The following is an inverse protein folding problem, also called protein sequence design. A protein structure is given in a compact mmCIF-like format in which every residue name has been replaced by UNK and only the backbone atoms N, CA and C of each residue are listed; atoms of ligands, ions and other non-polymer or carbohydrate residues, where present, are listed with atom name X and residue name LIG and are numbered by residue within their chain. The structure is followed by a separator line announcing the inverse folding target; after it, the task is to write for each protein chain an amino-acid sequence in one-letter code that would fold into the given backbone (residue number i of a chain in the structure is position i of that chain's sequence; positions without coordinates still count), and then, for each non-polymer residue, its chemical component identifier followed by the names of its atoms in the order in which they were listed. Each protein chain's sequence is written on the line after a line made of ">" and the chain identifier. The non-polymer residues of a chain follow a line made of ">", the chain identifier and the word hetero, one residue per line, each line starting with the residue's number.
data_IF_877257756020
#
_entry.id   IF_877257756020
#
_cell.length_a   1.000
_cell.length_b   1.000
_cell.length_c   1.000
_cell.angle_alpha   90.00
_cell.angle_beta   90.00
_cell.angle_gamma   90.00
#
_symmetry.space_group_name_H-M   'P 1'
#
loop_
_entity.id
_entity.type
_entity.pdbx_description
1 polymer ?
#
# COMPACT_ATOMS: atom_id res chain seq x y z
N UNK A 1 11.90 -4.94 52.34
CA UNK A 1 11.81 -3.55 52.03
C UNK A 1 10.82 -3.62 50.44
N UNK A 2 9.89 -4.45 50.55
CA UNK A 2 8.74 -4.14 49.28
C UNK A 2 8.48 -2.98 48.75
N UNK A 3 9.03 -3.71 47.03
CA UNK A 3 8.72 -2.99 45.95
C UNK A 3 8.19 -3.71 44.64
N UNK A 4 6.68 -3.39 44.63
CA UNK A 4 5.52 -3.94 44.03
C UNK A 4 5.77 -3.99 42.16
N UNK A 5 5.88 -5.18 41.64
CA UNK A 5 5.67 -5.50 40.77
C UNK A 5 3.86 -4.69 39.90
N UNK A 6 4.19 -3.75 38.99
CA UNK A 6 2.85 -3.42 39.03
C UNK A 6 2.63 -3.98 36.96
N UNK A 7 2.13 -5.22 36.69
CA UNK A 7 1.65 -5.54 34.96
C UNK A 7 0.49 -5.15 34.91
N UNK A 8 1.10 -4.22 34.05
CA UNK A 8 -0.61 -3.63 33.45
C UNK A 8 -0.51 -3.86 31.52
N UNK A 9 -0.96 -5.40 31.81
CA UNK A 9 -1.25 -5.56 30.49
C UNK A 9 -2.84 -4.97 29.88
N UNK A 10 -2.66 -4.57 28.82
CA UNK A 10 -3.32 -3.93 28.15
C UNK A 10 -3.91 -4.35 26.89
N UNK A 11 -4.38 -5.72 26.77
CA UNK A 11 -4.71 -5.75 25.48
C UNK A 11 -5.78 -5.78 24.94
N UNK A 12 -6.07 -4.52 23.77
CA UNK A 12 -7.00 -4.05 23.15
C UNK A 12 -7.24 -4.63 22.11
N UNK A 13 -7.49 -6.01 22.07
CA UNK A 13 -7.82 -6.87 20.89
C UNK A 13 -9.57 -6.32 20.11
N UNK A 14 -8.72 -5.60 18.68
CA UNK A 14 -10.38 -4.90 17.96
C UNK A 14 -10.18 -5.96 17.10
N UNK A 15 -11.59 -6.92 17.00
CA UNK A 15 -12.11 -7.40 15.87
C UNK A 15 -13.33 -6.46 15.24
N UNK A 16 -13.71 -6.21 14.20
CA UNK A 16 -14.09 -5.99 13.72
C UNK A 16 -15.48 -7.20 13.17
N UNK A 17 -16.71 -6.49 13.07
CA UNK A 17 -17.50 -7.02 13.70
C UNK A 17 -18.93 -7.80 12.60
N UNK A 18 -19.03 -9.05 12.86
CA UNK A 18 -20.08 -9.82 11.72
C UNK A 18 -21.08 -8.67 11.60
N UNK A 19 -21.58 -7.92 10.02
CA UNK A 19 -23.13 -7.98 9.81
C UNK A 19 -23.81 -8.63 9.20
N UNK A 20 -24.91 -9.16 10.13
CA UNK A 20 -25.91 -9.94 9.55
C UNK A 20 -26.94 -8.61 9.24
N UNK A 21 -27.62 -9.10 8.37
CA UNK A 21 -28.40 -8.98 7.50
C UNK A 21 -29.61 -9.17 6.81
N UNK A 22 -30.75 -9.85 7.61
CA UNK A 22 -31.82 -10.94 7.54
C UNK A 22 -32.57 -9.72 6.34
N UNK A 23 -34.02 -9.99 5.69
CA UNK A 23 -34.85 -9.29 5.28
C UNK A 23 -35.08 -10.02 3.90
N UNK A 24 -36.02 -10.27 3.06
CA UNK A 24 -37.68 -10.80 3.62
C UNK A 24 -38.03 -11.99 2.19
N UNK A 25 -38.73 -12.79 2.97
CA UNK A 25 -40.01 -12.91 2.48
C UNK A 25 -40.97 -13.87 1.17
N UNK A 26 -41.82 -14.80 1.28
CA UNK A 26 -42.07 -15.24 -0.04
C UNK A 26 -43.24 -16.31 0.04
N UNK A 27 -43.87 -16.10 1.37
CA UNK A 27 -45.31 -17.07 1.79
C UNK A 27 -45.85 -18.18 0.79
N UNK A 28 -46.37 -19.25 0.45
CA UNK A 28 -47.10 -19.96 1.17
C UNK A 28 -47.80 -20.72 -0.19
N UNK A 29 -49.25 -21.63 0.04
CA UNK A 29 -49.44 -22.31 0.86
C UNK A 29 -50.16 -23.38 -0.21
N UNK A 30 -51.03 -24.74 0.32
CA UNK A 30 -51.36 -25.11 -0.52
C UNK A 30 -51.44 -26.55 -0.94
N UNK A 31 -51.62 -27.78 -0.53
CA UNK A 31 -52.93 -28.44 0.49
C UNK A 31 -52.63 -30.00 0.58
N UNK A 32 -53.24 -30.52 1.50
CA UNK A 32 -53.71 -31.44 1.66
C UNK A 32 -54.23 -32.55 0.74
N UNK A 33 -53.47 -33.60 0.60
CA UNK A 33 -54.49 -34.93 -0.12
C UNK A 33 -53.23 -36.14 0.60
N UNK A 34 -54.00 -36.99 1.93
CA UNK A 34 -55.04 -37.50 2.09
C UNK A 34 -54.97 -38.98 1.63
N UNK A 35 -54.45 -39.74 1.46
CA UNK A 35 -54.71 -41.44 1.45
C UNK A 35 -54.38 -42.42 2.48
N UNK A 36 -55.20 -41.89 3.27
CA UNK A 36 -54.89 -43.06 4.26
C UNK A 36 -55.62 -44.34 3.54
N UNK A 37 -54.65 -44.82 2.76
CA UNK A 37 -55.07 -46.35 2.26
C UNK A 37 -54.41 -48.07 3.02
N UNK A 38 -55.16 -47.74 4.14
CA UNK A 38 -55.86 -49.00 4.35
C UNK A 38 -55.10 -50.32 3.51
N UNK A 39 -54.09 -51.12 4.12
CA UNK A 39 -53.88 -52.13 2.83
C UNK A 39 -54.58 -53.25 3.68
N UNK A 40 -55.61 -53.16 2.19
CA UNK A 40 -56.77 -54.61 2.63
C UNK A 40 -55.69 -55.36 1.68
N UNK A 41 -55.63 -56.42 3.03
CA UNK A 41 -55.00 -57.56 3.14
C UNK A 41 -55.85 -58.74 2.24
N UNK A 42 -55.72 -58.53 0.72
CA UNK A 42 -56.11 -59.36 0.09
C UNK A 42 -54.99 -59.27 -1.35
N UNK A 43 -54.91 -60.48 -1.22
CA UNK A 43 -53.48 -60.49 -1.81
C UNK A 43 -53.87 -59.87 -3.40
N UNK A 44 -53.84 -58.82 -4.63
CA UNK A 44 -54.13 -58.50 -5.79
C UNK A 44 -53.13 -59.19 -6.04
N UNK A 45 -54.01 -60.17 -6.56
CA UNK A 45 -53.59 -61.03 -7.74
C UNK A 45 -52.80 -60.27 -8.59
N UNK A 46 -51.62 -60.29 -8.96
CA UNK A 46 -50.94 -59.96 -10.67
C UNK A 46 -51.79 -60.16 -11.21
N UNK A 47 -52.20 -58.84 -12.42
CA UNK A 47 -52.84 -59.39 -13.95
C UNK A 47 -51.97 -60.35 -14.57
N UNK A 48 -52.93 -61.15 -15.39
CA UNK A 48 -52.34 -62.35 -15.82
C UNK A 48 -51.64 -61.59 -16.82
N UNK A 49 -51.43 -60.49 -17.44
CA UNK A 49 -49.83 -60.50 -17.95
C UNK A 49 -48.92 -59.83 -17.15
N UNK A 50 -49.10 -59.17 -16.03
CA UNK A 50 -47.85 -58.82 -14.98
C UNK A 50 -47.29 -59.96 -14.81
N UNK A 51 -47.80 -61.33 -14.33
CA UNK A 51 -47.63 -62.56 -13.86
C UNK A 51 -46.38 -63.10 -14.59
N UNK A 52 -46.35 -62.42 -16.36
CA UNK A 52 -45.43 -62.85 -17.33
C UNK A 52 -44.39 -62.36 -17.52
N UNK A 53 -44.15 -60.75 -16.61
CA UNK A 53 -43.06 -60.09 -16.65
C UNK A 53 -42.54 -60.41 -15.10
N UNK A 54 -42.93 -61.26 -14.47
CA UNK A 54 -42.86 -61.72 -12.59
C UNK A 54 -41.76 -63.32 -12.67
N UNK A 55 -39.93 -62.50 -13.04
CA UNK A 55 -39.39 -63.77 -13.32
C UNK A 55 -38.85 -64.62 -12.16
N UNK A 56 -38.76 -64.05 -10.54
CA UNK A 56 -38.57 -64.77 -9.78
C UNK A 56 -40.20 -65.68 -8.76
N UNK A 57 -40.86 -65.09 -9.45
CA UNK A 57 -42.23 -65.50 -9.23
C UNK A 57 -42.81 -65.28 -7.29
N UNK A 58 -42.00 -64.06 -7.01
CA UNK A 58 -42.69 -63.56 -5.90
C UNK A 58 -44.01 -63.06 -6.01
N UNK A 59 -44.51 -62.83 -6.73
CA UNK A 59 -46.20 -62.17 -7.00
C UNK A 59 -46.04 -60.54 -6.79
N UNK A 60 -44.71 -59.90 -6.71
CA UNK A 60 -44.39 -58.76 -7.17
C UNK A 60 -43.82 -58.00 -8.32
N UNK A 61 -43.71 -57.15 -8.46
CA UNK A 61 -42.94 -56.92 -9.95
C UNK A 61 -41.61 -55.52 -9.59
N UNK A 62 -40.40 -55.72 -9.69
CA UNK A 62 -39.41 -54.99 -9.22
C UNK A 62 -39.20 -54.05 -10.23
N UNK A 63 -37.96 -52.62 -9.91
CA UNK A 63 -37.97 -51.41 -10.73
C UNK A 63 -37.72 -51.94 -12.27
N UNK A 64 -37.16 -53.22 -12.39
CA UNK A 64 -37.08 -53.40 -13.63
C UNK A 64 -37.60 -54.58 -13.98
N UNK A 65 -38.79 -55.33 -13.87
CA UNK A 65 -39.86 -55.92 -14.73
C UNK A 65 -41.32 -54.94 -14.36
N UNK A 66 -41.11 -53.82 -13.63
CA UNK A 66 -42.43 -52.93 -13.90
C UNK A 66 -42.02 -52.07 -15.35
N UNK A 67 -40.25 -51.41 -15.57
CA UNK A 67 -40.13 -51.15 -16.63
C UNK A 67 -40.55 -51.47 -17.39
N UNK A 68 -39.68 -52.77 -17.44
CA UNK A 68 -40.27 -54.46 -19.09
C UNK A 68 -41.63 -54.27 -19.04
N UNK A 69 -42.54 -54.19 -18.11
CA UNK A 69 -44.00 -54.47 -18.28
C UNK A 69 -44.57 -53.45 -18.62
N UNK A 70 -44.01 -51.82 -18.66
CA UNK A 70 -44.45 -50.56 -19.15
C UNK A 70 -43.99 -50.44 -20.26
N UNK A 71 -42.93 -51.02 -21.07
CA UNK A 71 -42.35 -50.88 -22.20
C UNK A 71 -43.50 -51.99 -23.41
N UNK A 72 -44.12 -52.43 -22.66
CA UNK A 72 -44.61 -53.48 -23.35
C UNK A 72 -46.33 -52.92 -23.38
N UNK A 73 -46.48 -51.68 -24.85
CA UNK A 73 -47.74 -50.98 -25.29
C UNK A 73 -48.53 -52.49 -25.58
N UNK A 74 -48.62 -53.40 -26.33
CA UNK A 74 -48.51 -54.49 -26.74
C UNK A 74 -49.45 -55.52 -25.70
N UNK A 75 -49.34 -55.29 -24.70
CA UNK A 75 -49.92 -56.69 -23.25
C UNK A 75 -49.88 -57.74 -23.75
N UNK A 76 -48.76 -58.30 -24.64
CA UNK A 76 -48.34 -59.35 -25.41
C UNK A 76 -47.50 -60.44 -23.96
N UNK A 77 -47.01 -60.04 -22.85
CA UNK A 77 -46.36 -60.72 -21.73
C UNK A 77 -44.81 -60.38 -22.11
N UNK A 78 -44.08 -60.42 -23.41
CA UNK A 78 -42.74 -60.64 -23.78
C UNK A 78 -42.30 -59.27 -24.36
N UNK A 79 -41.08 -59.18 -24.24
CA UNK A 79 -40.51 -57.63 -25.18
C UNK A 79 -39.90 -58.27 -26.19
N UNK A 80 -40.16 -57.73 -27.36
CA UNK A 80 -39.16 -57.78 -28.22
C UNK A 80 -37.92 -57.49 -28.66
N UNK A 81 -37.26 -57.99 -29.37
CA UNK A 81 -35.22 -58.06 -29.15
C UNK A 81 -35.17 -56.68 -29.03
N UNK A 82 -35.63 -55.89 -30.62
CA UNK A 82 -35.62 -54.69 -31.02
C UNK A 82 -35.66 -53.79 -29.43
N UNK A 83 -36.56 -54.20 -28.55
CA UNK A 83 -36.89 -52.84 -27.54
C UNK A 83 -36.18 -53.56 -26.05
N UNK A 84 -35.46 -54.73 -26.22
CA UNK A 84 -34.15 -55.21 -25.04
C UNK A 84 -33.09 -54.41 -25.52
N UNK A 85 -33.27 -54.07 -26.74
CA UNK A 85 -31.46 -53.47 -27.65
C UNK A 85 -31.62 -51.85 -26.94
N UNK A 86 -32.94 -51.69 -27.36
CA UNK A 86 -32.88 -50.19 -27.22
C UNK A 86 -32.65 -49.52 -25.45
N UNK A 87 -32.87 -50.61 -24.49
CA UNK A 87 -32.95 -50.24 -23.59
C UNK A 87 -31.50 -51.04 -22.77
N UNK A 88 -30.79 -51.58 -23.25
CA UNK A 88 -29.30 -51.94 -23.17
C UNK A 88 -28.76 -50.84 -23.74
N UNK A 89 -29.01 -50.12 -24.85
CA UNK A 89 -28.04 -48.77 -25.38
C UNK A 89 -28.76 -47.45 -24.38
N UNK A 90 -29.63 -47.64 -23.49
CA UNK A 90 -29.97 -46.05 -23.11
C UNK A 90 -28.91 -46.54 -21.81
N UNK A 91 -29.24 -47.60 -21.28
CA UNK A 91 -28.00 -47.85 -20.27
C UNK A 91 -26.27 -47.67 -20.52
N UNK A 92 -26.11 -48.00 -21.60
CA UNK A 92 -24.48 -47.65 -21.96
C UNK A 92 -24.43 -46.44 -22.06
N UNK A 93 -25.04 -45.23 -23.11
CA UNK A 93 -24.83 -44.02 -22.84
C UNK A 93 -25.13 -43.55 -21.84
N UNK A 94 -25.87 -44.10 -20.74
CA UNK A 94 -25.98 -43.27 -18.94
C UNK A 94 -24.54 -43.53 -18.08
N UNK A 95 -23.95 -44.63 -18.36
CA UNK A 95 -22.81 -45.22 -18.11
C UNK A 95 -21.86 -44.36 -18.90
N UNK A 96 -21.49 -44.38 -19.70
CA UNK A 96 -20.56 -43.35 -20.68
C UNK A 96 -20.47 -42.20 -19.77
N UNK A 97 -21.57 -41.02 -19.73
CA UNK A 97 -21.51 -40.11 -19.43
C UNK A 97 -21.09 -39.79 -17.84
N UNK A 98 -21.12 -40.90 -16.66
CA UNK A 98 -20.99 -40.94 -15.43
C UNK A 98 -19.63 -40.93 -15.27
N UNK A 99 -18.95 -41.84 -16.29
CA UNK A 99 -17.60 -41.78 -16.33
C UNK A 99 -16.65 -40.43 -17.07
N UNK A 100 -17.49 -39.91 -17.70
CA UNK A 100 -16.96 -38.60 -18.38
C UNK A 100 -16.91 -37.21 -17.12
N UNK A 101 -18.06 -37.33 -16.52
CA UNK A 101 -18.05 -36.45 -15.11
C UNK A 101 -17.45 -36.93 -14.30
N UNK A 102 -16.75 -38.23 -13.87
CA UNK A 102 -16.00 -38.85 -12.48
C UNK A 102 -14.73 -38.08 -13.52
N UNK A 103 -14.31 -37.59 -14.51
CA UNK A 103 -13.13 -37.25 -14.72
C UNK A 103 -12.99 -36.09 -14.94
N UNK A 104 -14.07 -35.19 -15.05
CA UNK A 104 -14.17 -33.63 -14.92
C UNK A 104 -13.96 -33.05 -13.47
N UNK A 105 -15.01 -33.93 -12.47
CA UNK A 105 -14.85 -34.02 -11.13
C UNK A 105 -13.58 -34.40 -10.60
N UNK A 106 -12.52 -35.02 -10.80
CA UNK A 106 -11.73 -35.37 -10.43
C UNK A 106 -10.58 -34.66 -10.64
N UNK A 107 -10.85 -34.01 -11.89
CA UNK A 107 -9.71 -32.56 -12.78
C UNK A 107 -9.96 -31.32 -12.01
N UNK A 108 -10.91 -31.27 -11.27
CA UNK A 108 -11.53 -29.69 -10.45
C UNK A 108 -11.28 -30.21 -9.08
N UNK A 109 -11.38 -31.48 -8.48
CA UNK A 109 -10.76 -31.42 -7.58
C UNK A 109 -9.43 -31.29 -6.95
N UNK A 110 -8.50 -31.70 -7.71
CA UNK A 110 -7.03 -31.99 -8.24
C UNK A 110 -6.80 -30.75 -8.39
N UNK A 111 -7.49 -29.56 -9.01
CA UNK A 111 -7.38 -28.37 -8.98
C UNK A 111 -7.54 -27.44 -8.06
N UNK A 112 -8.52 -27.58 -6.83
CA UNK A 112 -8.45 -26.68 -5.68
C UNK A 112 -7.53 -27.25 -4.98
N UNK A 113 -7.19 -28.47 -5.27
CA UNK A 113 -5.92 -28.55 -4.00
C UNK A 113 -4.05 -27.97 -4.87
N UNK A 114 -4.00 -28.13 -6.00
CA UNK A 114 -3.11 -27.30 -6.29
C UNK A 114 -3.50 -25.77 -6.30
N UNK A 115 -4.35 -25.10 -6.22
CA UNK A 115 -5.14 -23.83 -5.74
C UNK A 115 -4.78 -23.72 -4.23
N UNK A 116 -4.96 -24.98 -3.33
CA UNK A 116 -4.89 -24.81 -2.07
C UNK A 116 -3.37 -24.11 -1.40
N UNK A 117 -2.62 -25.54 -2.08
CA UNK A 117 -0.72 -25.54 -2.09
C UNK A 117 -0.53 -24.00 -2.13
N UNK A 118 -0.75 -23.06 -3.68
CA UNK A 118 -0.12 -22.45 -4.05
C UNK A 118 -0.28 -21.37 -2.63
N UNK A 119 -1.53 -20.71 -2.50
CA UNK A 119 -2.22 -19.96 -1.60
C UNK A 119 -1.28 -20.05 0.06
N UNK A 120 -1.01 -21.36 0.17
CA UNK A 120 0.16 -21.99 1.25
C UNK A 120 1.30 -21.47 0.92
N UNK A 121 2.30 -21.76 0.07
CA UNK A 121 2.94 -21.38 -0.25
C UNK A 121 3.61 -19.81 -0.24
N UNK A 122 2.70 -19.09 -0.90
CA UNK A 122 2.59 -17.62 -0.69
C UNK A 122 2.46 -17.29 0.38
N UNK A 123 1.61 -17.91 1.40
CA UNK A 123 1.26 -17.37 3.05
C UNK A 123 2.93 -18.05 3.67
N UNK A 124 3.61 -18.91 3.51
CA UNK A 124 4.87 -19.30 4.17
C UNK A 124 6.03 -18.56 3.44
N UNK A 125 6.13 -17.88 2.66
CA UNK A 125 7.40 -17.09 1.80
C UNK A 125 6.76 -15.71 2.39
N UNK A 126 5.49 -15.16 2.41
CA UNK A 126 5.26 -14.38 3.07
C UNK A 126 5.62 -13.90 4.74
N UNK A 127 5.60 -15.24 5.53
CA UNK A 127 5.89 -15.44 6.86
C UNK A 127 7.20 -15.28 6.87
N UNK A 128 8.12 -15.97 5.73
CA UNK A 128 9.65 -16.22 5.99
C UNK A 128 10.10 -14.82 5.92
N UNK A 129 9.54 -13.82 5.23
CA UNK A 129 10.38 -12.98 4.73
C UNK A 129 9.85 -12.06 6.50
N UNK A 130 8.79 -11.77 6.67
CA UNK A 130 8.32 -10.90 7.83
C UNK A 130 9.32 -11.45 8.90
N UNK A 131 9.94 -12.99 9.40
CA UNK A 131 10.23 -13.47 10.11
C UNK A 131 12.02 -12.28 10.26
N UNK A 132 12.95 -12.41 8.93
CA UNK A 132 13.72 -11.34 8.82
C UNK A 132 13.66 -9.70 8.66
N UNK A 133 12.13 -9.31 8.53
CA UNK A 133 12.30 -7.78 8.62
C UNK A 133 11.98 -7.76 9.89
N UNK A 134 12.35 -6.21 10.34
CA UNK A 134 12.01 -5.73 11.90
C UNK A 134 12.08 -4.24 11.22
N UNK A 135 10.93 -3.78 12.33
CA UNK A 135 10.70 -2.33 12.22
C UNK A 135 11.64 -1.42 12.91
N UNK A 136 12.46 -0.76 12.25
CA UNK A 136 13.64 0.49 13.27
C UNK A 136 12.48 1.18 13.73
N UNK A 137 12.84 2.05 14.64
CA UNK A 137 12.68 3.29 15.30
C UNK A 137 11.94 4.38 14.28
N UNK A 138 12.58 4.06 13.32
CA UNK A 138 12.35 5.31 11.98
C UNK A 138 10.91 5.03 11.04
N UNK A 139 10.07 3.02 11.33
CA UNK A 139 9.38 2.81 10.57
C UNK A 139 9.46 2.42 9.92
N UNK A 140 10.69 1.97 9.49
CA UNK A 140 11.70 1.70 7.97
C UNK A 140 11.81 0.05 8.28
N UNK A 141 11.57 -0.99 6.68
CA UNK A 141 11.65 -2.34 6.98
C UNK A 141 13.36 -2.35 7.04
N UNK A 142 13.86 -2.38 7.97
CA UNK A 142 14.83 -3.50 7.78
C UNK A 142 15.47 -4.63 8.03
N UNK A 143 16.53 -5.34 7.06
CA UNK A 143 17.20 -6.25 7.24
C UNK A 143 17.29 -6.74 9.10
N UNK A 144 16.78 -7.75 9.60
CA UNK A 144 17.86 -8.22 11.08
C UNK A 144 19.14 -8.42 10.99
N UNK A 145 19.85 -9.08 10.07
CA UNK A 145 21.10 -9.46 10.82
C UNK A 145 21.97 -8.46 9.70
N UNK A 146 21.28 -7.52 8.78
CA UNK A 146 22.37 -6.58 8.10
C UNK A 146 22.26 -5.38 8.78
N UNK A 147 21.19 -4.86 8.80
CA UNK A 147 20.35 -3.66 9.77
C UNK A 147 19.89 -2.79 8.16
N UNK A 148 20.08 -3.43 6.99
CA UNK A 148 20.01 -2.40 5.58
C UNK A 148 18.49 -2.44 5.66
N UNK A 149 18.11 -1.30 5.00
CA UNK A 149 16.63 -1.02 4.91
C UNK A 149 16.27 -2.07 3.59
N UNK A 150 15.09 -3.20 3.99
CA UNK A 150 14.58 -3.41 2.60
C UNK A 150 13.48 -3.17 2.36
N UNK A 151 13.32 -2.29 1.36
CA UNK A 151 12.63 -1.36 0.97
C UNK A 151 11.97 -1.83 -0.49
N UNK A 152 10.49 -2.33 -0.55
CA UNK A 152 10.04 -2.29 -1.89
C UNK A 152 8.97 -0.80 -1.58
N UNK A 153 9.14 -0.20 -1.23
CA UNK A 153 8.49 1.41 -1.28
C UNK A 153 9.02 2.44 -1.38
N UNK A 154 9.04 3.53 -2.09
CA UNK A 154 10.23 4.28 -2.39
C UNK A 154 10.21 5.35 -0.54
N UNK A 155 10.76 4.75 0.21
CA UNK A 155 11.39 5.37 1.31
C UNK A 155 11.77 6.95 0.80
N UNK A 156 11.00 7.76 0.99
CA UNK A 156 11.03 8.96 1.33
C UNK A 156 11.89 9.66 2.90
N UNK A 157 13.28 9.66 2.48
CA UNK A 157 13.95 10.33 3.54
C UNK A 157 13.93 12.09 3.56
N UNK A 158 13.73 12.62 4.86
CA UNK A 158 14.16 13.75 4.96
C UNK A 158 15.08 14.31 5.50
N UNK A 159 16.12 14.85 5.40
CA UNK A 159 17.49 15.19 5.76
C UNK A 159 17.41 16.90 6.22
N UNK A 160 17.62 17.15 7.38
CA UNK A 160 17.85 18.48 7.97
C UNK A 160 19.25 19.07 7.32
N UNK A 161 19.28 19.93 7.17
CA UNK A 161 20.79 20.92 6.77
C UNK A 161 20.80 21.97 7.90
N UNK A 162 21.91 22.75 8.10
CA UNK A 162 21.82 23.53 9.16
C UNK A 162 22.78 25.23 8.38
N UNK A 163 22.57 25.91 8.79
CA UNK A 163 24.24 26.74 8.15
C UNK A 163 25.08 26.38 8.84
N UNK A 164 26.47 26.41 8.58
CA UNK A 164 27.94 26.90 9.43
C UNK A 164 28.66 27.88 8.90
N UNK A 165 29.35 28.12 9.96
CA UNK A 165 30.82 28.88 9.41
C UNK A 165 31.79 28.60 9.98
N UNK A 166 32.93 29.53 9.14
CA UNK A 166 34.28 28.62 9.13
C UNK A 166 35.04 30.08 10.13
N UNK A 167 35.33 29.35 11.36
CA UNK A 167 36.27 31.07 11.86
C UNK A 167 37.41 30.87 11.15
N UNK A 168 38.12 31.78 11.85
CA UNK A 168 39.70 32.52 11.33
C UNK A 168 40.37 31.20 11.64
N UNK A 169 40.23 30.41 13.23
CA UNK A 169 41.27 29.39 13.11
C UNK A 169 40.76 27.82 12.47
N UNK A 170 39.91 28.20 11.41
CA UNK A 170 39.04 27.08 10.68
C UNK A 170 38.63 25.92 11.34
N UNK A 171 38.11 26.16 13.09
CA UNK A 171 36.39 25.58 13.44
C UNK A 171 35.28 26.03 12.78
N UNK A 172 34.55 25.20 13.04
CA UNK A 172 33.25 25.16 12.21
C UNK A 172 32.52 25.70 13.77
N UNK A 173 31.67 26.42 13.01
CA UNK A 173 30.81 26.98 14.20
C UNK A 173 29.42 26.75 13.74
N UNK A 174 28.29 25.78 14.29
CA UNK A 174 27.31 26.37 14.12
C UNK A 174 26.38 27.02 14.26
N UNK A 175 25.36 27.55 13.10
CA UNK A 175 24.56 29.12 13.47
C UNK A 175 23.57 28.38 14.25
N UNK A 176 23.55 29.06 15.14
CA UNK A 176 22.54 28.79 16.05
C UNK A 176 21.22 29.75 16.49
N UNK A 177 20.20 29.92 15.99
CA UNK A 177 19.68 30.81 16.44
C UNK A 177 18.55 31.33 17.63
N UNK A 178 19.34 30.18 18.26
CA UNK A 178 18.91 30.06 19.63
C UNK A 178 19.89 30.95 20.60
N UNK A 179 19.36 32.54 20.46
CA UNK A 179 20.10 33.60 21.71
C UNK A 179 21.33 33.74 22.30
N UNK A 180 22.62 32.95 22.18
CA UNK A 180 23.86 32.84 22.40
C UNK A 180 25.04 33.17 20.60
N UNK A 181 24.78 34.20 20.21
CA UNK A 181 25.25 34.94 18.79
C UNK A 181 26.52 34.21 18.15
N UNK A 182 26.39 33.30 17.17
CA UNK A 182 27.55 33.38 16.21
C UNK A 182 26.47 34.08 15.17
N UNK A 183 26.17 35.22 14.86
CA UNK A 183 25.78 35.97 13.42
C UNK A 183 26.60 35.42 12.60
N UNK A 184 25.34 34.78 11.90
CA UNK A 184 25.39 33.82 10.29
C UNK A 184 25.36 34.73 9.17
N UNK A 185 24.63 36.70 9.72
CA UNK A 185 24.85 37.02 8.78
C UNK A 185 26.43 37.64 7.52
N UNK A 186 27.13 37.14 8.27
CA UNK A 186 28.96 36.91 7.32
C UNK A 186 28.44 36.24 6.25
N UNK A 187 29.26 36.99 5.52
CA UNK A 187 29.09 36.88 4.11
C UNK A 187 30.06 34.90 3.50
N UNK A 188 30.48 34.09 4.72
CA UNK A 188 31.71 33.26 4.41
C UNK A 188 30.20 32.19 5.06
N UNK A 189 29.65 31.91 5.37
CA UNK A 189 28.18 31.19 5.86
C UNK A 189 27.72 30.30 4.87
N UNK A 190 28.08 28.98 4.76
CA UNK A 190 27.44 27.97 4.25
C UNK A 190 26.59 26.68 4.38
N UNK A 191 25.51 26.02 3.59
CA UNK A 191 24.52 25.23 4.29
C UNK A 191 25.29 23.65 4.37
N UNK A 192 24.88 23.58 5.02
CA UNK A 192 25.62 21.90 5.75
C UNK A 192 25.10 21.01 6.51
N UNK A 193 26.13 19.31 6.51
CA UNK A 193 25.19 18.41 6.73
C UNK A 193 26.38 17.94 7.31
N UNK A 194 26.52 16.79 8.04
CA UNK A 194 27.48 15.98 8.52
C UNK A 194 27.56 15.11 7.97
N UNK A 195 28.51 14.60 7.70
CA UNK A 195 29.56 13.61 6.39
C UNK A 195 28.51 12.24 6.72
N UNK A 196 28.05 12.06 8.03
CA UNK A 196 27.29 10.23 8.09
C UNK A 196 25.90 10.53 7.26
N UNK A 197 25.54 11.65 6.87
CA UNK A 197 23.84 11.90 6.97
C UNK A 197 24.32 12.32 5.24
N UNK A 198 25.22 13.38 4.87
CA UNK A 198 25.60 13.18 3.38
C UNK A 198 26.14 12.04 2.72
N UNK A 199 26.98 10.91 3.32
CA UNK A 199 27.31 9.58 2.73
C UNK A 199 25.43 8.83 2.44
N UNK A 200 24.89 9.15 3.41
CA UNK A 200 23.68 8.63 3.47
C UNK A 200 22.87 9.05 2.88
N UNK A 201 22.47 10.43 2.18
CA UNK A 201 22.03 11.21 0.68
C UNK A 201 22.55 10.43 -0.24
N UNK A 202 23.79 10.84 -0.61
CA UNK A 202 24.32 9.95 -1.77
C UNK A 202 23.82 8.22 -2.07
N UNK A 203 24.07 7.58 -0.67
CA UNK A 203 23.84 5.97 -0.83
C UNK A 203 22.37 5.87 -1.13
N UNK A 204 21.41 6.65 -1.06
CA UNK A 204 19.79 6.44 -0.96
C UNK A 204 19.92 6.97 -2.01
N UNK A 205 20.02 7.92 -2.91
CA UNK A 205 19.78 8.60 -4.16
C UNK A 205 20.23 7.87 -5.50
N UNK A 206 21.82 7.34 -5.10
CA UNK A 206 22.35 6.05 -5.75
C UNK A 206 21.47 4.89 -5.80
N UNK A 207 20.46 4.48 -5.13
CA UNK A 207 19.69 2.98 -5.42
C UNK A 207 18.50 3.80 -5.59
N UNK A 208 18.13 4.89 -6.34
CA UNK A 208 16.94 5.52 -6.49
C UNK A 208 15.75 5.95 -5.77
N UNK A 209 15.90 6.21 -4.29
CA UNK A 209 15.08 6.39 -3.40
C UNK A 209 14.97 7.96 -3.27
N UNK A 210 14.41 8.60 -3.31
CA UNK A 210 13.64 9.73 -2.42
C UNK A 210 13.80 10.83 -1.62
N UNK A 211 15.02 11.56 -1.82
CA UNK A 211 15.84 12.19 -0.90
C UNK A 211 15.17 13.51 -0.87
N UNK A 212 14.62 14.25 0.36
CA UNK A 212 14.36 15.45 0.93
C UNK A 212 15.41 16.13 1.39
N UNK A 213 15.72 17.10 1.12
CA UNK A 213 16.52 18.07 2.00
C UNK A 213 15.69 19.40 2.68
N UNK A 214 15.25 19.25 4.25
CA UNK A 214 14.47 20.27 4.74
C UNK A 214 15.48 21.41 5.81
N UNK A 215 14.93 22.77 5.72
CA UNK A 215 15.61 23.66 6.09
C UNK A 215 14.22 24.39 7.22
N UNK A 216 14.30 24.35 8.66
CA UNK A 216 13.91 25.34 9.25
C UNK A 216 14.60 26.95 9.12
N UNK A 217 13.36 27.77 8.94
CA UNK A 217 13.66 29.22 8.60
C UNK A 217 13.79 30.05 10.33
N UNK A 218 14.16 31.30 10.39
CA UNK A 218 13.67 31.85 12.10
C UNK A 218 12.51 32.24 12.12
N UNK A 219 11.25 32.41 11.15
CA UNK A 219 9.87 32.61 11.22
C UNK A 219 8.88 30.96 11.85
N UNK A 220 10.25 29.71 11.70
CA UNK A 220 9.65 28.65 11.45
C UNK A 220 9.31 27.59 10.91
N UNK A 221 8.94 28.15 9.85
CA UNK A 221 8.64 27.29 8.51
C UNK A 221 9.79 26.71 8.07
N UNK A 222 9.11 25.13 7.43
CA UNK A 222 10.14 24.23 7.26
C UNK A 222 10.47 24.42 5.79
N UNK A 223 11.03 24.61 4.81
CA UNK A 223 11.26 24.40 3.50
C UNK A 223 11.84 23.14 3.54
N UNK A 224 10.93 22.56 2.08
CA UNK A 224 11.39 21.20 1.66
C UNK A 224 11.88 21.08 0.41
N UNK A 225 13.06 20.09 -0.58
CA UNK A 225 13.94 20.39 -1.74
C UNK A 225 14.22 18.91 -1.77
N UNK A 226 12.91 18.56 -2.92
CA UNK A 226 13.08 17.30 -3.46
C UNK A 226 14.50 17.13 -4.23
N UNK A 227 16.00 16.03 -4.07
CA UNK A 227 16.92 16.21 -4.52
C UNK A 227 16.88 15.43 -5.36
N UNK A 228 16.14 14.28 -4.59
CA UNK A 228 16.45 12.48 -5.59
C UNK A 228 14.99 11.95 -5.87
N UNK A 229 14.66 11.33 -7.14
CA UNK A 229 16.07 10.81 -8.01
C UNK A 229 16.44 11.69 -8.74
N UNK A 230 17.58 11.62 -9.48
CA UNK A 230 18.73 12.50 -10.36
C UNK A 230 18.28 11.74 -11.58
N UNK A 231 18.60 12.32 -12.94
CA UNK A 231 18.83 12.29 -14.20
C UNK A 231 20.15 11.67 -14.38
N UNK A 232 21.02 12.84 -13.98
CA UNK A 232 22.13 12.78 -14.31
C UNK A 232 23.29 12.96 -13.10
N UNK A 233 24.37 12.80 -12.66
CA UNK A 233 25.41 13.00 -12.06
C UNK A 233 26.84 12.26 -11.58
N UNK A 234 27.85 12.63 -11.49
CA UNK A 234 29.21 12.32 -10.87
C UNK A 234 29.11 11.99 -9.29
N UNK A 235 29.22 10.49 -9.00
CA UNK A 235 29.09 10.71 -7.78
C UNK A 235 30.31 10.99 -6.95
N UNK A 236 31.71 11.23 -6.78
CA UNK A 236 32.45 10.74 -6.37
C UNK A 236 32.46 11.64 -5.19
N UNK A 237 33.43 10.23 -3.93
CA UNK A 237 33.32 10.46 -2.25
C UNK A 237 33.32 11.82 -2.09
N UNK A 238 33.90 12.45 -2.39
CA UNK A 238 34.58 13.95 -1.78
C UNK A 238 33.41 15.44 -2.40
N UNK A 239 33.59 14.85 -3.70
CA UNK A 239 32.37 16.12 -4.87
C UNK A 239 31.72 15.63 -5.58
N UNK A 240 30.36 15.90 -5.48
CA UNK A 240 29.04 15.59 -6.24
C UNK A 240 28.24 16.49 -6.37
N UNK A 241 28.13 15.96 -8.27
CA UNK A 241 27.39 16.91 -8.65
C UNK A 241 26.65 16.26 -9.24
N UNK A 242 24.70 16.84 -8.42
CA UNK A 242 23.42 15.74 -9.37
C UNK A 242 22.73 17.18 -9.81
N UNK A 243 22.02 16.43 -10.73
CA UNK A 243 21.25 16.56 -11.81
C UNK A 243 19.80 16.16 -11.51
N UNK A 244 18.94 16.71 -11.42
CA UNK A 244 17.38 16.37 -10.79
C UNK A 244 16.90 16.25 -11.88
N UNK A 245 15.50 15.55 -11.83
CA UNK A 245 15.13 15.83 -13.33
C UNK A 245 14.09 16.69 -13.79
N UNK A 246 14.15 18.29 -13.02
CA UNK A 246 13.72 19.38 -13.25
C UNK A 246 14.92 19.99 -13.67
N UNK A 247 16.47 19.71 -13.78
CA UNK A 247 17.62 19.99 -14.35
C UNK A 247 18.08 20.50 -13.38
N UNK A 248 17.54 20.56 -12.10
CA UNK A 248 18.37 21.80 -10.76
C UNK A 248 19.14 21.04 -10.56
N UNK A 249 20.55 21.57 -10.17
CA UNK A 249 22.05 21.29 -10.13
C UNK A 249 22.26 21.13 -8.10
N UNK A 250 22.39 20.11 -7.60
CA UNK A 250 23.18 19.88 -6.64
C UNK A 250 24.58 19.68 -6.07
N UNK A 251 25.46 20.14 -5.86
CA UNK A 251 26.39 20.41 -5.36
C UNK A 251 26.92 19.83 -3.88
N UNK A 252 27.56 18.76 -3.52
CA UNK A 252 28.05 18.23 -2.64
C UNK A 252 29.64 18.31 -2.29
N UNK A 253 30.43 19.17 -1.87
CA UNK A 253 31.55 19.39 -1.05
C UNK A 253 31.78 18.68 0.04
N UNK A 254 32.93 17.97 0.32
CA UNK A 254 33.54 17.72 1.34
C UNK A 254 34.39 19.03 2.00
N UNK A 255 33.67 19.51 2.92
CA UNK A 255 34.97 20.45 4.20
C UNK A 255 35.30 19.49 5.48
N UNK A 256 36.45 20.32 5.64
CA UNK A 256 37.47 20.26 7.16
C UNK A 256 36.15 19.87 8.33
N UNK A 257 36.73 18.71 8.93
CA UNK A 257 35.89 18.76 10.33
C UNK A 257 34.52 17.65 10.20
N UNK A 258 34.36 16.65 8.76
CA UNK A 258 33.15 15.58 8.90
C UNK A 258 32.24 16.41 8.48
N UNK A 259 31.57 17.35 7.64
CA UNK A 259 30.71 17.77 7.13
C UNK A 259 30.80 18.34 5.56
N UNK A 260 29.69 18.06 4.93
CA UNK A 260 29.90 18.60 3.62
C UNK A 260 29.14 20.10 3.85
N UNK A 261 28.96 20.62 2.55
CA UNK A 261 28.88 21.78 2.11
C UNK A 261 27.95 21.65 0.49
N UNK A 262 26.85 21.82 0.95
CA UNK A 262 25.84 22.07 -0.24
C UNK A 262 25.18 23.51 -0.84
N UNK A 263 25.38 23.16 -2.11
CA UNK A 263 25.34 24.98 -3.13
C UNK A 263 24.18 23.96 -4.35
N UNK A 264 24.04 25.21 -4.97
CA UNK A 264 23.21 24.80 -6.32
C UNK A 264 21.83 24.82 -5.89
N UNK A 265 21.28 24.81 -7.90
CA UNK A 265 19.81 25.76 -7.59
C UNK A 265 19.01 24.76 -7.09
N UNK A 266 19.00 23.69 -6.33
CA UNK A 266 18.52 22.69 -6.18
C UNK A 266 18.02 22.97 -4.65
N UNK A 267 18.37 23.79 -4.04
CA UNK A 267 18.28 23.98 -2.44
C UNK A 267 18.65 25.86 -2.45
N UNK A 268 18.60 26.44 -3.98
CA UNK A 268 18.13 27.97 -3.79
C UNK A 268 16.68 28.42 -3.89
N UNK A 269 16.52 29.31 -3.51
CA UNK A 269 15.40 30.21 -2.91
C UNK A 269 14.88 31.02 -4.20
N UNK A 270 13.47 30.69 -4.62
CA UNK A 270 12.70 31.38 -5.51
C UNK A 270 12.37 33.11 -5.54
N UNK A 271 11.67 33.87 -6.22
CA UNK A 271 11.39 34.91 -6.29
C UNK A 271 10.39 34.98 -5.56
N UNK A 272 10.81 35.83 -4.45
CA UNK A 272 9.21 36.37 -2.70
C UNK A 272 9.33 34.81 -2.11
N UNK A 273 10.26 34.24 -1.80
CA UNK A 273 10.68 33.11 -1.15
C UNK A 273 11.68 33.93 0.07
N UNK A 274 11.38 33.25 0.96
CA UNK A 274 11.65 33.67 2.65
C UNK A 274 13.53 32.89 2.37
N UNK A 275 14.65 34.54 3.07
CA UNK A 275 15.64 34.30 2.78
C UNK A 275 16.60 34.40 4.20
N UNK A 276 17.63 34.15 4.20
CA UNK A 276 18.62 34.58 5.80
C UNK A 276 19.64 35.29 5.19
N UNK A 277 20.26 34.92 3.85
CA UNK A 277 21.51 35.79 3.46
C UNK A 277 21.65 35.56 1.77
N UNK A 278 22.07 36.46 0.90
CA UNK A 278 22.30 36.57 -0.22
C UNK A 278 22.32 34.80 -0.88
N UNK A 279 22.95 34.36 -0.17
CA UNK A 279 23.17 33.00 -1.21
C UNK A 279 22.05 31.70 -1.01
N UNK A 280 21.16 32.09 -0.44
CA UNK A 280 20.01 31.36 -0.19
C UNK A 280 19.44 31.97 -1.33
N UNK A 281 19.22 32.72 -1.82
CA UNK A 281 18.60 33.16 -3.55
C UNK A 281 18.92 32.68 -4.29
N UNK A 282 18.29 32.22 -5.62
CA UNK A 282 18.81 31.48 -6.84
C UNK A 282 19.59 32.85 -7.86
N UNK A 283 20.14 32.91 -8.51
CA UNK A 283 21.05 33.39 -9.13
C UNK A 283 20.49 34.63 -9.83
N UNK A 284 20.57 35.96 -9.92
CA UNK A 284 20.25 37.61 -9.98
C UNK A 284 19.10 37.56 -9.29
N UNK A 285 18.74 37.02 -7.98
CA UNK A 285 18.03 37.38 -6.92
C UNK A 285 18.60 38.09 -5.58
N UNK A 286 18.15 38.53 -4.96
CA UNK A 286 19.26 39.24 -3.97
C UNK A 286 18.33 39.30 -2.41
N UNK A 287 18.69 38.67 -1.81
CA UNK A 287 18.38 38.38 -0.26
C UNK A 287 17.69 40.10 0.59
N UNK A 288 16.81 40.50 0.03
CA UNK A 288 16.67 42.14 1.07
C UNK A 288 15.06 41.92 1.39
N UNK A 289 15.24 43.10 2.89
CA UNK A 289 13.69 43.82 3.14
C UNK A 289 13.44 44.92 2.42
N UNK A 290 11.92 44.28 1.58
CA UNK A 290 11.35 45.78 1.04
C UNK A 290 10.45 46.38 1.32
N UNK A 291 9.97 47.54 2.00
CA UNK A 291 9.57 48.16 2.98
C UNK A 291 7.47 47.21 2.41
N UNK A 292 7.98 47.56 0.95
CA UNK A 292 6.36 47.98 -0.05
C UNK A 292 6.22 46.67 -0.53
N UNK A 293 6.56 45.24 -0.31
CA UNK A 293 6.59 44.25 -0.02
C UNK A 293 5.88 43.41 1.26
N UNK A 294 6.78 44.04 2.15
CA UNK A 294 6.51 43.43 3.62
C UNK A 294 4.41 44.47 3.71
N UNK A 295 4.53 45.44 3.52
CA UNK A 295 3.42 46.50 3.58
C UNK A 295 2.24 45.62 2.31
N UNK A 296 2.57 45.24 1.40
CA UNK A 296 1.91 44.68 0.48
C UNK A 296 1.42 42.97 0.74
N UNK A 297 2.17 42.61 1.82
CA UNK A 297 1.64 41.31 1.98
C UNK A 297 1.11 41.41 3.49
N UNK A 298 1.48 41.94 4.65
CA UNK A 298 0.61 42.42 5.63
C UNK A 298 -0.59 43.06 5.23
N UNK A 299 -0.97 43.69 4.17
CA UNK A 299 -2.39 43.81 3.69
C UNK A 299 -2.84 43.02 3.11
N UNK A 300 -2.69 41.92 2.30
CA UNK A 300 -2.92 40.71 1.89
C UNK A 300 -3.40 39.84 3.37
N UNK A 301 -2.52 39.61 4.23
CA UNK A 301 -3.17 39.47 5.58
C UNK A 301 -4.36 39.75 6.15
N UNK A 302 -4.07 41.10 6.35
CA UNK A 302 -5.23 41.88 6.87
C UNK A 302 -6.52 41.54 5.90
N UNK A 303 -6.89 41.44 4.76
CA UNK A 303 -7.84 40.83 4.07
C UNK A 303 -8.28 39.37 4.04
N UNK A 304 -7.42 38.64 4.98
CA UNK A 304 -8.22 37.07 5.07
C UNK A 304 -9.16 37.52 6.12
N UNK A 305 -10.43 36.58 6.30
CA UNK A 305 -11.11 36.37 6.80
C UNK A 305 -10.98 35.27 8.43
N UNK A 306 -9.24 35.45 8.81
CA UNK A 306 -8.84 34.20 9.89
C UNK A 306 -8.92 34.63 11.10
N UNK A 307 -8.92 34.33 12.26
CA UNK A 307 -8.93 34.35 13.26
C UNK A 307 -7.80 35.50 13.90
N UNK A 308 -7.79 36.28 14.68
CA UNK A 308 -6.66 37.32 14.93
C UNK A 308 -5.50 36.94 15.30
N UNK A 309 -5.39 36.12 15.79
CA UNK A 309 -3.90 35.13 16.14
C UNK A 309 -3.04 34.55 14.78
N UNK A 310 -3.99 34.17 14.06
CA UNK A 310 -3.71 33.85 12.64
C UNK A 310 -2.94 34.70 11.81
N UNK A 311 -4.07 35.93 11.83
CA UNK A 311 -3.46 37.05 10.76
C UNK A 311 -1.93 38.00 11.88
N UNK A 312 -2.04 38.23 12.85
CA UNK A 312 -0.86 38.52 13.51
C UNK A 312 0.27 37.89 12.87
N UNK A 313 0.13 36.48 13.24
CA UNK A 313 1.14 35.54 12.41
C UNK A 313 1.57 35.48 11.36
N UNK A 314 0.57 35.88 10.14
CA UNK A 314 0.62 36.11 8.70
C UNK A 314 1.83 37.50 8.89
N UNK A 315 1.29 38.51 9.92
CA UNK A 315 1.95 39.37 9.39
C UNK A 315 3.31 39.66 10.07
N UNK A 316 3.31 38.84 10.91
CA UNK A 316 4.92 38.77 11.59
C UNK A 316 5.09 37.95 10.27
N UNK A 317 5.05 36.98 9.56
CA UNK A 317 5.72 36.15 8.60
C UNK A 317 5.99 37.20 7.51
N UNK A 318 5.35 38.20 7.35
CA UNK A 318 5.66 39.03 6.45
C UNK A 318 6.76 39.99 6.39
N UNK A 319 7.16 39.96 7.74
CA UNK A 319 8.40 40.94 8.47
C UNK A 319 9.70 40.36 7.79
N UNK A 320 10.06 39.08 7.38
CA UNK A 320 10.92 38.55 7.03
C UNK A 320 11.30 38.83 5.39
N UNK A 321 13.10 38.73 5.49
CA UNK A 321 13.65 38.88 4.26
C UNK A 321 13.47 37.42 3.13
N UNK A 322 13.30 38.63 1.84
CA UNK A 322 12.31 37.55 0.72
C UNK A 322 13.40 37.51 -0.79
N UNK A 323 13.73 36.89 -1.31
CA UNK A 323 15.10 36.73 -2.48
C UNK A 323 14.17 37.46 -3.31
N UNK A 324 14.42 39.07 -4.12
CA UNK A 324 13.58 39.67 -4.77
C UNK A 324 14.46 40.03 -6.13
N UNK A 325 14.34 40.73 -6.97
CA UNK A 325 14.81 40.66 -8.47
C UNK A 325 16.25 41.78 -7.95
N UNK A 326 17.28 41.40 -8.40
CA UNK A 326 18.69 42.60 -8.67
C UNK A 326 17.39 43.59 -9.67
N UNK A 327 17.09 44.80 -9.27
CA UNK A 327 16.63 46.13 -10.00
C UNK A 327 17.87 46.64 -10.12
N UNK A 328 18.71 46.21 -10.99
CA UNK A 328 19.78 47.72 -11.63
C UNK A 328 18.85 48.51 -11.78
N UNK A 329 19.00 49.83 -11.04
CA UNK A 329 18.79 51.29 -11.48
C UNK A 329 19.75 51.30 -12.56
N UNK A 330 19.71 51.49 -13.91
CA UNK A 330 20.60 52.23 -14.54
C UNK A 330 19.89 53.28 -14.09
N UNK A 331 21.34 53.95 -14.04
CA UNK A 331 21.81 55.66 -13.82
C UNK A 331 21.76 55.61 -14.68
#
# INVERSE_FOLDING_TARGET
>A
MHTIDNENRNSNSTDPASATTSVTDGDAPITSENENKVSSRFPRKLSSVSKMYDIDGDGELDAAERAMRAMDCSNRGFLTNDKIYSLMQEQLETRKQLVRIKGIVFGLLALVVILAISNLGTSFAAASLAKDTTISSNAELTDKHTNEALSTQASTDSIAFDRATVTTDGRRLRCNVNDNDVDCSVSSSFRSINKKMCDKMIRKCKRGNTVNLSRTWKNGETTSFNICPFHEGDFRKFDSRLLNNEKQELIVEEVDGGHCKLSGDAIAQTLGDICEIGDDCADGLECRKDDDVVAECQKRCSMRRWAPHMVIECKNDCDYPSCLSYVVESV
#
